data_IF_354777745628
#
_entry.id   IF_354777745628
#
_cell.length_a   1.000
_cell.length_b   1.000
_cell.length_c   1.000
_cell.angle_alpha   90.00
_cell.angle_beta   90.00
_cell.angle_gamma   90.00
#
_symmetry.space_group_name_H-M   'P 1'
#
loop_
_entity.id
_entity.type
_entity.pdbx_description
1 polymer ?
#
# COMPACT_ATOMS: atom_id res chain seq x y z
N UNK A 1 -11.33 3.44 -13.62
CA UNK A 1 -10.57 4.25 -15.05
C UNK A 1 -10.35 3.58 -15.96
N UNK A 2 -10.52 4.13 -17.32
CA UNK A 2 -10.23 3.35 -18.42
C UNK A 2 -8.91 3.26 -19.15
N UNK A 3 -8.32 2.33 -20.00
CA UNK A 3 -7.15 2.39 -20.47
C UNK A 3 -7.59 1.91 -21.95
N UNK A 4 -6.96 3.18 -22.81
CA UNK A 4 -7.64 3.13 -24.44
C UNK A 4 -6.43 2.78 -24.53
N UNK A 5 -6.30 1.97 -25.95
CA UNK A 5 -5.67 1.30 -26.60
C UNK A 5 -6.16 1.34 -27.68
N UNK A 6 -5.54 1.86 -29.23
CA UNK A 6 -5.98 2.18 -30.26
C UNK A 6 -5.17 1.07 -31.47
N UNK A 7 -4.35 0.16 -31.13
CA UNK A 7 -3.69 -0.74 -32.06
C UNK A 7 -4.28 -1.70 -31.88
N UNK A 8 -4.78 -1.70 -33.40
CA UNK A 8 -5.69 -3.43 -33.45
C UNK A 8 -4.84 -4.69 -33.55
N UNK A 9 -3.46 -4.53 -33.50
CA UNK A 9 -2.52 -5.72 -33.20
C UNK A 9 -2.76 -6.30 -31.47
N UNK A 10 -2.66 -4.90 -30.77
CA UNK A 10 -2.44 -5.21 -29.44
C UNK A 10 -4.23 -5.68 -28.79
N UNK A 11 -5.28 -5.51 -29.74
CA UNK A 11 -7.14 -6.05 -29.61
C UNK A 11 -6.60 -7.44 -29.91
N UNK A 12 -6.17 -7.44 -30.72
CA UNK A 12 -6.26 -9.29 -31.49
C UNK A 12 -5.61 -9.93 -30.33
N UNK A 13 -4.35 -9.78 -29.73
CA UNK A 13 -3.99 -10.52 -29.02
C UNK A 13 -4.42 -10.36 -27.36
N UNK A 14 -5.19 -9.21 -27.20
CA UNK A 14 -6.05 -9.59 -26.13
C UNK A 14 -6.82 -10.40 -25.84
N UNK A 15 -7.63 -10.50 -27.21
CA UNK A 15 -9.13 -11.18 -27.71
C UNK A 15 -8.24 -12.64 -27.02
N UNK A 16 -7.66 -12.71 -28.21
CA UNK A 16 -6.70 -14.32 -28.04
C UNK A 16 -7.03 -14.72 -26.77
N UNK A 17 -5.58 -13.98 -25.63
CA UNK A 17 -5.15 -14.49 -24.59
C UNK A 17 -6.48 -14.90 -23.84
N UNK A 18 -7.48 -13.95 -23.61
CA UNK A 18 -9.00 -14.06 -23.25
C UNK A 18 -9.40 -15.08 -23.39
N UNK A 19 -9.46 -15.68 -24.73
CA UNK A 19 -10.45 -16.68 -24.80
C UNK A 19 -9.23 -17.94 -24.56
N UNK A 20 -7.64 -17.70 -25.06
CA UNK A 20 -6.99 -18.86 -24.36
C UNK A 20 -7.17 -18.99 -22.29
N UNK A 21 -7.02 -18.39 -21.63
CA UNK A 21 -7.18 -18.06 -20.02
C UNK A 21 -8.79 -18.20 -19.59
N UNK A 22 -9.62 -17.88 -20.95
CA UNK A 22 -11.25 -18.10 -20.24
C UNK A 22 -11.80 -16.80 -19.17
N UNK A 23 -11.27 -15.72 -19.72
CA UNK A 23 -11.58 -14.70 -18.74
C UNK A 23 -11.76 -13.46 -20.08
N UNK A 24 -11.73 -12.27 -19.33
CA UNK A 24 -12.25 -11.08 -20.19
C UNK A 24 -10.99 -10.85 -20.31
N UNK A 25 -11.13 -9.15 -21.53
CA UNK A 25 -9.31 -9.12 -21.75
C UNK A 25 -8.90 -8.31 -21.52
N UNK A 26 -9.10 -7.68 -20.62
CA UNK A 26 -8.58 -6.69 -19.12
C UNK A 26 -8.18 -7.35 -18.19
N UNK A 27 -7.98 -8.58 -17.59
CA UNK A 27 -8.15 -9.47 -16.74
C UNK A 27 -6.54 -9.50 -17.68
N UNK A 28 -6.40 -10.55 -18.82
CA UNK A 28 -5.35 -10.77 -19.29
C UNK A 28 -4.26 -9.57 -20.05
N UNK A 29 -4.67 -8.55 -20.19
CA UNK A 29 -3.96 -7.38 -19.52
C UNK A 29 -3.28 -7.04 -18.64
N UNK A 30 -4.01 -7.05 -17.38
CA UNK A 30 -3.51 -6.80 -16.17
C UNK A 30 -2.32 -7.91 -15.46
N UNK A 31 -2.98 -9.23 -16.12
CA UNK A 31 -2.20 -10.56 -15.72
C UNK A 31 -0.06 -9.84 -16.38
N UNK A 32 -0.71 -9.71 -17.61
CA UNK A 32 0.51 -9.48 -18.69
C UNK A 32 1.68 -8.41 -17.82
N UNK A 33 1.07 -7.10 -17.67
CA UNK A 33 1.44 -6.39 -17.03
C UNK A 33 1.86 -6.28 -15.60
N UNK A 34 1.47 -7.03 -14.69
CA UNK A 34 2.17 -7.62 -13.33
C UNK A 34 3.39 -8.54 -13.64
N UNK A 35 2.92 -9.68 -14.60
CA UNK A 35 4.15 -10.01 -14.64
C UNK A 35 5.33 -9.60 -15.26
N UNK A 36 5.11 -8.75 -16.42
CA UNK A 36 6.12 -7.54 -17.23
C UNK A 36 6.92 -6.79 -15.48
N UNK A 37 6.34 -6.40 -14.89
CA UNK A 37 6.12 -5.55 -13.57
C UNK A 37 7.14 -6.50 -12.62
N UNK A 38 6.92 -7.68 -12.54
CA UNK A 38 7.59 -8.75 -11.80
C UNK A 38 8.70 -8.83 -12.04
N UNK A 39 9.20 -9.25 -13.37
CA UNK A 39 10.18 -9.60 -14.47
C UNK A 39 11.63 -8.16 -14.15
N UNK A 40 10.74 -6.91 -14.21
CA UNK A 40 11.82 -6.05 -13.96
C UNK A 40 11.95 -5.80 -12.08
N UNK A 41 11.34 -6.83 -11.47
CA UNK A 41 11.65 -6.47 -9.64
C UNK A 41 11.08 -5.04 -9.50
N UNK A 42 9.82 -5.08 -10.02
CA UNK A 42 8.52 -4.05 -9.13
C UNK A 42 7.26 -4.57 -9.12
N UNK A 43 7.34 -5.52 -8.17
CA UNK A 43 6.18 -6.31 -7.59
C UNK A 43 4.96 -5.06 -7.31
N UNK A 44 3.94 -4.79 -7.78
CA UNK A 44 2.60 -4.81 -7.41
C UNK A 44 2.72 -4.67 -5.79
N UNK A 45 2.32 -5.56 -5.71
CA UNK A 45 1.75 -6.10 -4.30
C UNK A 45 2.92 -5.46 -2.97
N UNK A 46 4.09 -6.23 -3.35
CA UNK A 46 5.45 -5.34 -2.32
C UNK A 46 5.42 -4.07 -2.76
N UNK A 47 5.30 -3.06 -3.60
CA UNK A 47 5.47 -1.54 -3.61
C UNK A 47 4.01 -1.03 -2.87
N UNK A 48 2.98 -2.24 -3.12
CA UNK A 48 1.82 -1.96 -2.58
C UNK A 48 1.86 -1.76 -0.48
N UNK A 49 2.81 -3.28 -0.27
CA UNK A 49 2.63 -2.93 1.23
C UNK A 49 3.96 -2.44 1.62
N UNK A 50 4.88 -1.81 0.66
CA UNK A 50 5.67 -0.80 1.12
C UNK A 50 5.05 0.62 1.23
N UNK A 51 4.20 1.50 0.53
CA UNK A 51 3.79 2.20 0.70
C UNK A 51 2.83 2.32 1.89
N UNK A 52 2.40 1.12 2.70
CA UNK A 52 1.53 1.41 4.06
C UNK A 52 2.37 0.92 5.10
N UNK A 53 3.88 0.76 4.91
CA UNK A 53 4.74 0.59 6.09
C UNK A 53 5.35 2.03 6.05
N UNK A 54 5.52 2.48 4.93
CA UNK A 54 5.90 3.92 4.47
C UNK A 54 5.46 4.76 5.33
N UNK A 55 3.85 5.05 5.31
CA UNK A 55 2.99 5.51 5.89
C UNK A 55 2.71 5.14 7.27
N UNK A 56 3.11 4.15 8.15
CA UNK A 56 3.16 4.12 9.03
C UNK A 56 3.96 4.29 9.95
N UNK A 57 5.48 4.41 9.53
CA UNK A 57 6.96 5.36 9.62
C UNK A 57 6.23 6.80 10.00
N UNK A 58 5.75 7.33 8.94
CA UNK A 58 5.60 8.49 9.04
C UNK A 58 4.89 9.19 9.63
N UNK A 59 3.74 8.65 10.22
CA UNK A 59 2.47 8.16 11.62
C UNK A 59 3.08 8.40 12.90
N UNK A 60 4.43 7.06 12.74
CA UNK A 60 5.05 6.93 14.04
C UNK A 60 5.82 8.01 14.36
N UNK A 61 6.62 8.42 13.41
CA UNK A 61 7.47 9.47 13.85
C UNK A 61 6.89 10.44 14.27
N UNK A 62 5.45 11.10 13.28
CA UNK A 62 4.61 12.32 14.10
C UNK A 62 4.80 12.22 15.53
N UNK A 63 4.26 11.26 15.83
CA UNK A 63 3.62 10.99 17.14
C UNK A 63 4.46 10.09 18.02
N UNK A 64 5.96 10.06 17.76
CA UNK A 64 7.06 9.80 18.31
C UNK A 64 8.14 11.12 19.56
N UNK A 65 7.51 12.26 19.17
CA UNK A 65 7.87 13.58 19.78
C UNK A 65 6.61 13.67 21.12
N UNK A 66 6.68 13.58 22.29
CA UNK A 66 5.51 13.99 23.43
C UNK A 66 5.78 16.01 23.03
N UNK A 67 4.46 16.17 23.20
CA UNK A 67 4.10 17.23 22.83
C UNK A 67 4.90 18.84 23.72
N UNK A 68 5.24 19.46 23.20
CA UNK A 68 6.74 20.54 23.44
C UNK A 68 5.73 21.45 25.05
N UNK A 69 5.80 20.32 26.31
CA UNK A 69 5.96 20.95 27.68
C UNK A 69 5.06 19.92 28.76
N UNK A 70 4.84 18.85 28.35
CA UNK A 70 3.95 17.78 28.76
C UNK A 70 4.71 16.55 29.46
N UNK A 71 4.68 16.01 30.49
CA UNK A 71 5.28 14.97 30.96
C UNK A 71 4.80 13.96 30.26
N UNK A 72 5.66 13.02 29.24
CA UNK A 72 5.40 12.01 28.66
C UNK A 72 4.41 11.02 29.37
N UNK A 73 3.33 10.77 29.51
CA UNK A 73 2.33 9.75 30.15
C UNK A 73 3.06 8.15 29.29
N UNK A 74 3.93 7.60 30.10
CA UNK A 74 5.01 6.53 29.28
C UNK A 74 3.89 5.13 30.08
N UNK A 75 3.81 5.27 31.45
CA UNK A 75 3.38 4.04 32.85
C UNK A 75 2.27 4.53 33.63
N UNK A 76 1.40 3.32 33.66
CA UNK A 76 0.20 4.06 34.31
C UNK A 76 0.60 4.94 35.52
N UNK A 77 1.89 4.33 36.06
CA UNK A 77 1.91 5.74 37.63
C UNK A 77 2.13 6.90 37.04
N UNK A 78 2.51 7.62 35.94
CA UNK A 78 2.12 8.46 35.46
C UNK A 78 1.15 9.54 35.60
N UNK A 79 0.05 8.62 35.72
CA UNK A 79 -1.51 9.41 35.79
C UNK A 79 -1.41 9.55 37.07
N UNK A 80 -0.47 9.57 38.14
CA UNK A 80 -1.18 9.61 39.63
C UNK A 80 0.02 10.66 40.13
N UNK A 81 -0.54 11.43 41.10
CA UNK A 81 0.63 12.36 41.98
C UNK A 81 1.03 10.90 43.27
N UNK A 82 2.52 11.61 43.84
CA UNK A 82 2.83 11.18 44.91
C UNK A 82 1.81 10.35 46.05
N UNK A 83 0.86 11.28 46.31
CA UNK A 83 -0.29 11.12 47.08
C UNK A 83 -1.35 9.88 46.38
N UNK A 84 -1.01 9.56 45.32
CA UNK A 84 -1.94 8.41 44.54
C UNK A 84 -3.12 9.13 43.88
N UNK A 85 -3.28 9.92 43.97
CA UNK A 85 -4.48 10.81 43.07
C UNK A 85 -4.44 10.94 41.63
N UNK A 86 -5.31 10.95 40.63
CA UNK A 86 -4.87 11.70 39.70
C UNK A 86 -4.50 13.25 39.63
N UNK A 87 -3.60 13.67 38.59
CA UNK A 87 -2.79 14.49 38.01
C UNK A 87 -3.82 15.39 37.00
#
# INVERSE_FOLDING_TARGET
MSLNIKNPRVHELARQAARLRGTNQTAVIEEALELLLRQHGADPDEASAQRKIDAAHRIAAAYARPPMGEPAIVRVEDLYDDSGLPR
#
